data_IF_978680023090
#
_entry.id   IF_978680023090
#
_cell.length_a   1.000
_cell.length_b   1.000
_cell.length_c   1.000
_cell.angle_alpha   90.00
_cell.angle_beta   90.00
_cell.angle_gamma   90.00
#
_symmetry.space_group_name_H-M   'P 1'
#
loop_
_entity.id
_entity.type
_entity.pdbx_description
1 polymer ?
#
# COMPACT_ATOMS: atom_id res chain seq x y z
N UNK A 1 -8.39 -5.55 -15.64
CA UNK A 1 -7.97 -6.01 -13.37
C UNK A 1 -7.88 -7.76 -13.53
N UNK A 2 -6.35 -7.61 -13.29
CA UNK A 2 -5.59 -8.64 -13.87
C UNK A 2 -4.76 -9.30 -12.49
N UNK A 3 -4.78 -8.52 -11.18
CA UNK A 3 -4.04 -9.45 -10.31
C UNK A 3 -5.27 -10.18 -9.83
N UNK A 4 -5.09 -11.28 -9.06
CA UNK A 4 -6.18 -12.48 -8.28
C UNK A 4 -5.14 -12.47 -6.97
N UNK A 5 -3.97 -12.08 -6.28
CA UNK A 5 -3.41 -12.57 -5.40
C UNK A 5 -3.96 -11.11 -4.27
N UNK A 6 -3.74 -11.26 -3.03
CA UNK A 6 -4.37 -10.56 -1.63
C UNK A 6 -3.07 -9.55 -2.07
N UNK A 7 -3.37 -8.15 -1.79
CA UNK A 7 -2.81 -7.51 -1.75
C UNK A 7 -2.65 -6.23 -0.69
N UNK A 8 -1.24 -5.49 -0.02
CA UNK A 8 -1.21 -4.72 0.95
C UNK A 8 -0.12 -3.74 0.70
N UNK A 9 -1.21 -2.39 0.90
CA UNK A 9 -0.10 -1.57 -0.23
C UNK A 9 -0.06 -0.44 0.78
N UNK A 10 0.95 0.32 1.49
CA UNK A 10 1.07 1.42 2.18
C UNK A 10 1.49 2.54 1.39
N UNK A 11 0.04 3.85 2.09
CA UNK A 11 0.42 5.23 0.76
C UNK A 11 0.81 6.26 2.00
N UNK A 12 2.25 6.90 1.80
CA UNK A 12 2.33 8.06 2.30
C UNK A 12 1.47 9.45 1.68
N UNK A 13 0.44 9.87 2.49
CA UNK A 13 -0.14 10.92 2.03
C UNK A 13 0.59 12.27 1.51
N UNK A 14 1.92 12.53 2.51
CA UNK A 14 2.97 13.46 1.77
C UNK A 14 3.92 13.85 0.77
N UNK A 15 3.56 12.06 0.17
CA UNK A 15 4.42 11.63 -1.07
C UNK A 15 4.34 12.36 -2.29
N UNK A 16 5.04 13.49 -2.85
CA UNK A 16 5.00 14.32 -3.96
C UNK A 16 5.99 13.54 -5.15
N UNK A 17 6.78 12.18 -4.48
CA UNK A 17 7.35 11.68 -5.75
C UNK A 17 6.43 10.83 -6.19
N UNK A 18 5.44 9.71 -5.76
CA UNK A 18 4.49 9.02 -5.75
C UNK A 18 3.61 9.44 -5.34
N UNK A 19 2.95 10.20 -6.41
CA UNK A 19 1.48 10.95 -5.47
C UNK A 19 0.66 9.66 -4.78
N UNK A 20 -0.21 9.66 -4.20
CA UNK A 20 -1.21 9.10 -3.78
C UNK A 20 -2.24 9.02 -4.95
N UNK A 21 -2.96 10.04 -5.57
CA UNK A 21 -3.99 10.00 -6.46
C UNK A 21 -3.54 8.83 -7.58
N UNK A 22 -2.26 8.87 -8.00
CA UNK A 22 -1.33 7.89 -9.11
C UNK A 22 -1.34 6.86 -8.41
N UNK A 23 -1.46 5.96 -7.05
CA UNK A 23 -1.14 5.08 -6.60
C UNK A 23 -2.68 4.10 -6.68
N UNK A 24 -3.81 5.11 -5.77
CA UNK A 24 -5.20 4.84 -5.97
C UNK A 24 -5.98 4.75 -6.97
N UNK A 25 -5.14 5.15 -8.41
CA UNK A 25 -5.60 5.18 -9.50
C UNK A 25 -5.16 3.56 -10.30
N UNK A 26 -4.18 3.12 -9.30
CA UNK A 26 -3.61 1.32 -9.42
C UNK A 26 -5.12 0.64 -8.70
N UNK A 27 -4.72 0.86 -7.45
CA UNK A 27 -5.05 0.26 -6.15
C UNK A 27 -6.70 -0.29 -6.49
N UNK A 28 -7.88 0.95 -6.88
CA UNK A 28 -8.80 1.57 -6.95
C UNK A 28 -9.56 0.35 -7.88
N UNK A 29 -8.43 0.12 -9.31
CA UNK A 29 -9.05 -0.98 -10.26
C UNK A 29 -8.41 -2.37 -9.93
N UNK A 30 -8.23 -2.77 -9.24
CA UNK A 30 -7.71 -4.26 -8.30
C UNK A 30 -8.95 -4.60 -7.61
N UNK A 31 -9.26 -6.29 -8.11
CA UNK A 31 -10.59 -6.64 -7.79
C UNK A 31 -10.25 -7.65 -6.53
N UNK A 32 -9.37 -7.91 -6.42
CA UNK A 32 -8.98 -9.28 -5.22
C UNK A 32 -8.52 -8.47 -4.04
N UNK A 33 -9.23 -9.36 -3.14
CA UNK A 33 -8.94 -8.47 -1.25
C UNK A 33 -7.66 -7.53 -1.45
N UNK A 34 -7.46 -6.87 -1.00
CA UNK A 34 -6.80 -5.52 -0.87
C UNK A 34 -7.07 -4.83 0.60
N UNK A 35 -5.89 -4.63 1.05
CA UNK A 35 -5.83 -3.61 2.09
C UNK A 35 -5.00 -2.52 2.21
N UNK A 36 -5.10 -1.15 2.24
CA UNK A 36 -4.50 -0.01 1.85
C UNK A 36 -3.96 0.48 3.37
N UNK A 37 -2.70 0.91 3.94
CA UNK A 37 -2.23 1.24 5.13
C UNK A 37 -1.68 2.99 5.16
N UNK A 38 -2.54 3.76 5.31
CA UNK A 38 -2.45 4.80 5.55
C UNK A 38 -1.09 5.55 6.26
N UNK A 39 -0.60 6.31 5.89
CA UNK A 39 0.29 7.28 6.97
C UNK A 39 0.30 8.68 6.72
N UNK A 40 -0.68 9.52 7.08
CA UNK A 40 -1.12 11.06 6.50
C UNK A 40 0.19 11.65 6.63
N UNK A 41 1.32 11.88 7.21
CA UNK A 41 2.37 12.66 7.42
C UNK A 41 3.32 12.55 7.07
N UNK A 42 3.46 11.26 6.46
CA UNK A 42 4.62 11.08 5.55
C UNK A 42 4.64 11.43 4.03
N UNK A 43 6.06 11.43 3.38
CA UNK A 43 6.39 11.56 2.36
C UNK A 43 7.15 10.34 1.66
N UNK A 44 7.70 10.94 0.61
CA UNK A 44 8.46 9.42 0.23
C UNK A 44 9.91 8.74 0.65
N UNK A 45 9.36 8.19 2.27
CA UNK A 45 10.20 7.57 3.43
C UNK A 45 10.25 6.69 3.85
N UNK A 46 10.97 5.77 5.00
CA UNK A 46 10.28 4.77 5.75
C UNK A 46 9.24 4.94 6.54
N UNK A 47 8.24 4.33 6.47
CA UNK A 47 6.99 3.82 6.98
C UNK A 47 7.48 2.73 8.36
N UNK A 48 7.23 3.70 9.36
CA UNK A 48 7.52 2.59 10.94
C UNK A 48 6.48 1.69 10.67
N UNK A 49 6.53 0.62 11.32
CA UNK A 49 5.87 -0.60 11.40
C UNK A 49 5.62 -1.16 10.09
N UNK A 50 5.86 -0.76 8.97
CA UNK A 50 5.22 -1.37 7.71
C UNK A 50 5.84 -2.71 7.66
N UNK A 51 7.02 -2.68 7.69
CA UNK A 51 7.65 -3.85 7.37
C UNK A 51 7.51 -5.11 8.26
N UNK A 52 7.16 -4.77 9.53
CA UNK A 52 6.68 -6.11 10.49
C UNK A 52 5.09 -6.28 9.80
N UNK A 53 4.63 -5.26 9.06
CA UNK A 53 2.98 -5.71 8.59
C UNK A 53 3.37 -6.47 7.74
N UNK A 54 4.58 -6.36 6.65
CA UNK A 54 4.50 -7.09 5.50
C UNK A 54 5.17 -8.46 5.70
N UNK A 55 5.94 -8.60 6.89
CA UNK A 55 5.94 -10.02 7.45
C UNK A 55 5.13 -10.85 7.65
N UNK A 56 4.28 -10.62 8.61
CA UNK A 56 2.94 -11.20 9.38
C UNK A 56 2.21 -11.22 7.92
N UNK A 57 2.21 -9.97 6.81
CA UNK A 57 0.90 -10.93 5.20
C UNK A 57 1.75 -11.55 4.92
N UNK A 58 2.98 -12.11 4.64
CA UNK A 58 4.02 -12.31 4.05
C UNK A 58 3.74 -14.18 5.09
N UNK A 59 3.99 -14.15 6.23
CA UNK A 59 4.34 -15.31 6.73
C UNK A 59 2.26 -15.90 7.00
N UNK A 60 1.42 -15.50 6.43
CA UNK A 60 0.23 -15.86 6.47
C UNK A 60 0.28 -16.74 5.03
N UNK A 61 0.78 -16.93 4.54
CA UNK A 61 0.65 -17.06 2.77
C UNK A 61 0.63 -18.94 3.07
#
# INVERSE_FOLDING_TARGET
PRITGRVLMAVGLMDEICPPSSQFAAYNKITAPKEAVIYPDFAHEHYPGFMDQTFQFMAGL
#
